data_IF_926500942900
#
_entry.id   IF_926500942900
#
_cell.length_a   1.000
_cell.length_b   1.000
_cell.length_c   1.000
_cell.angle_alpha   90.00
_cell.angle_beta   90.00
_cell.angle_gamma   90.00
#
_symmetry.space_group_name_H-M   'P 1'
#
loop_
_entity.id
_entity.type
_entity.pdbx_description
1 polymer ?
#
# COMPACT_ATOMS: atom_id res chain seq x y z
N UNK A 1 -29.52 -11.77 1.40
CA UNK A 1 -28.76 -10.93 1.03
C UNK A 1 -27.00 -11.50 0.52
N UNK A 2 -26.83 -11.59 -0.26
CA UNK A 2 -25.65 -12.69 -1.19
C UNK A 2 -24.07 -11.29 -0.94
N UNK A 3 -23.42 -11.44 0.27
CA UNK A 3 -22.49 -10.55 0.09
C UNK A 3 -21.34 -11.20 -0.84
N UNK A 4 -20.50 -10.96 -1.79
CA UNK A 4 -19.36 -11.79 -2.24
C UNK A 4 -18.92 -11.67 -1.67
N UNK A 5 -18.31 -13.29 -1.26
CA UNK A 5 -17.18 -13.39 -0.81
C UNK A 5 -15.72 -12.46 -1.41
N UNK A 6 -14.99 -12.13 -0.63
CA UNK A 6 -13.78 -11.17 -0.66
C UNK A 6 -12.69 -12.17 -0.05
N UNK A 7 -11.18 -12.07 -0.35
CA UNK A 7 -10.20 -12.31 0.68
C UNK A 7 -9.15 -11.19 0.01
N UNK A 8 -7.84 -10.84 1.14
CA UNK A 8 -6.61 -10.55 1.26
C UNK A 8 -5.75 -10.64 0.62
N UNK A 9 -4.79 -9.80 0.42
CA UNK A 9 -3.31 -9.83 -0.24
C UNK A 9 -2.74 -9.35 1.45
N UNK A 10 -2.04 -10.39 2.29
CA UNK A 10 -1.76 -10.01 3.35
C UNK A 10 -0.35 -10.23 3.26
N UNK A 11 1.04 -9.39 3.64
CA UNK A 11 2.28 -9.62 3.38
C UNK A 11 2.94 -9.00 4.74
N UNK A 12 3.49 -9.87 5.67
CA UNK A 12 4.38 -9.26 6.58
C UNK A 12 5.87 -9.49 6.60
N UNK A 13 6.28 -8.04 6.87
CA UNK A 13 7.94 -8.37 7.07
C UNK A 13 8.90 -7.81 8.24
N UNK A 14 9.75 -8.47 8.57
CA UNK A 14 10.53 -7.55 9.88
C UNK A 14 11.72 -6.67 8.97
N UNK A 15 11.60 -5.16 9.05
CA UNK A 15 12.42 -4.66 8.64
C UNK A 15 13.42 -4.01 9.82
N UNK A 16 14.91 -4.14 9.57
CA UNK A 16 15.63 -3.70 10.47
C UNK A 16 16.04 -1.73 10.42
N UNK A 17 14.79 -1.67 10.94
CA UNK A 17 14.39 0.15 10.42
C UNK A 17 13.71 0.47 11.91
N UNK A 18 13.84 1.98 12.18
CA UNK A 18 13.02 2.56 12.91
C UNK A 18 11.73 2.65 12.28
N UNK A 19 10.32 2.27 12.91
CA UNK A 19 9.42 3.16 12.82
C UNK A 19 9.11 4.16 11.99
N UNK A 20 9.59 5.41 12.58
CA UNK A 20 9.51 6.57 11.65
C UNK A 20 10.14 6.52 9.97
N UNK A 21 11.21 5.88 9.83
CA UNK A 21 11.66 5.72 8.90
C UNK A 21 10.71 5.43 7.71
N UNK A 22 10.35 4.23 8.10
CA UNK A 22 9.38 3.85 7.49
C UNK A 22 7.89 4.60 6.93
N UNK A 23 7.39 4.49 8.32
CA UNK A 23 6.35 6.07 8.18
C UNK A 23 6.27 7.00 7.22
N UNK A 24 7.70 7.65 7.09
CA UNK A 24 8.09 8.62 6.43
C UNK A 24 7.81 8.18 4.67
N UNK A 25 8.32 7.08 4.70
CA UNK A 25 8.55 6.24 2.94
C UNK A 25 7.17 5.94 2.89
N UNK A 26 5.96 5.85 3.76
CA UNK A 26 4.61 5.35 3.77
C UNK A 26 3.97 6.41 3.13
N UNK A 27 4.16 8.30 3.66
CA UNK A 27 3.27 8.94 4.04
C UNK A 27 3.93 10.34 3.19
N UNK A 28 4.95 10.43 2.74
CA UNK A 28 5.63 11.40 2.11
C UNK A 28 5.59 11.39 0.54
N UNK A 29 4.76 11.94 -0.41
CA UNK A 29 5.01 11.26 -1.78
C UNK A 29 6.24 11.04 -2.66
N UNK A 30 6.88 12.06 -2.24
CA UNK A 30 8.53 12.08 -3.10
C UNK A 30 8.88 10.58 -2.60
N UNK A 31 9.12 9.87 -1.62
CA UNK A 31 9.27 9.00 -1.32
C UNK A 31 8.57 7.51 -1.38
N UNK A 32 7.48 7.93 -2.12
CA UNK A 32 5.97 6.93 -1.89
C UNK A 32 6.53 6.28 -3.30
N UNK A 33 6.79 7.59 -4.45
CA UNK A 33 7.37 7.64 -5.61
C UNK A 33 8.60 6.60 -6.12
N UNK A 34 9.55 6.68 -5.08
CA UNK A 34 10.68 5.88 -5.41
C UNK A 34 10.40 4.15 -5.19
N UNK A 35 9.39 3.67 -4.31
CA UNK A 35 9.08 2.31 -4.33
C UNK A 35 7.90 2.24 -4.72
N UNK A 36 6.91 2.65 -4.53
CA UNK A 36 5.53 2.68 -5.48
C UNK A 36 4.98 3.05 -7.17
N UNK A 37 4.48 4.56 -7.45
CA UNK A 37 4.50 5.01 -8.37
C UNK A 37 4.36 6.61 -8.17
N UNK A 38 4.26 7.42 -9.28
CA UNK A 38 4.13 8.73 -9.18
C UNK A 38 2.98 9.14 -8.49
N UNK A 39 2.34 9.99 -7.54
CA UNK A 39 1.26 9.99 -7.26
C UNK A 39 1.17 12.15 -6.70
N UNK A 40 0.09 12.19 -6.25
CA UNK A 40 -0.34 13.12 -5.42
C UNK A 40 -0.42 12.85 -3.90
N UNK A 41 -0.06 11.90 -3.49
CA UNK A 41 -0.33 11.60 -1.77
C UNK A 41 -0.31 12.44 -1.17
N UNK A 42 -1.16 12.69 0.36
CA UNK A 42 -1.04 13.39 1.20
C UNK A 42 -1.52 12.51 2.71
N UNK A 43 -0.80 12.67 3.32
CA UNK A 43 -1.19 11.65 4.97
C UNK A 43 -2.45 12.63 5.58
N UNK A 44 -3.41 12.88 5.08
CA UNK A 44 -4.69 13.83 5.31
C UNK A 44 -5.91 12.74 5.11
N UNK A 45 -6.37 12.73 6.10
CA UNK A 45 -7.81 11.82 6.14
C UNK A 45 -8.65 12.67 5.02
N UNK A 46 -9.37 11.69 4.08
CA UNK A 46 -10.12 12.13 3.19
C UNK A 46 -9.70 12.67 2.13
N UNK A 47 -8.30 12.87 1.95
CA UNK A 47 -7.36 13.22 0.74
C UNK A 47 -7.60 12.89 -0.19
N UNK A 48 -8.55 12.88 -1.57
CA UNK A 48 -8.13 12.44 -2.59
C UNK A 48 -7.00 12.49 -3.73
N UNK A 49 -6.50 10.90 -3.98
CA UNK A 49 -5.20 10.73 -4.62
C UNK A 49 -5.01 10.00 -5.63
N UNK A 50 -3.88 10.10 -6.55
CA UNK A 50 -4.04 9.00 -7.66
C UNK A 50 -2.51 8.37 -7.28
N UNK A 51 -2.15 7.25 -7.79
CA UNK A 51 -1.27 6.56 -8.20
C UNK A 51 -1.06 6.54 -9.53
N UNK A 52 0.36 6.70 -10.27
CA UNK A 52 0.38 6.82 -12.21
C UNK A 52 1.95 5.91 -12.46
N UNK A 53 1.35 4.75 -13.10
CA UNK A 53 2.09 4.30 -13.59
C UNK A 53 1.99 3.95 -15.75
N UNK A 54 2.81 4.03 -15.71
CA UNK A 54 2.77 3.39 -17.61
C UNK A 54 1.61 3.53 -17.68
N UNK A 55 0.53 3.62 -18.65
CA UNK A 55 -0.49 2.56 -19.53
C UNK A 55 -0.15 1.48 -19.91
N UNK A 56 -0.35 0.61 -20.22
CA UNK A 56 -0.92 -0.76 -20.86
C UNK A 56 -2.08 -1.11 -21.82
N UNK A 57 -2.47 -1.79 -22.16
CA UNK A 57 -3.26 -1.76 -23.43
C UNK A 57 -4.51 -2.33 -22.82
N UNK A 58 -4.53 -2.86 -21.30
CA UNK A 58 -5.98 -3.08 -20.43
C UNK A 58 -6.00 -2.46 -19.54
N UNK A 59 -4.85 -1.10 -19.31
CA UNK A 59 -4.90 -0.57 -18.14
C UNK A 59 -4.09 1.40 -18.08
N UNK A 60 -5.27 2.11 -17.75
CA UNK A 60 -4.81 3.45 -18.11
C UNK A 60 -3.74 4.25 -17.29
N UNK A 61 -3.17 3.12 -16.23
CA UNK A 61 -1.97 3.39 -15.25
C UNK A 61 -2.37 4.23 -14.31
N UNK A 62 -3.76 4.49 -13.80
CA UNK A 62 -4.04 4.78 -12.91
C UNK A 62 -4.68 4.29 -11.93
N UNK A 63 -4.23 4.47 -10.52
CA UNK A 63 -5.11 4.18 -9.33
C UNK A 63 -5.63 5.05 -9.10
N UNK A 64 -7.11 4.97 -8.38
CA UNK A 64 -7.51 6.38 -7.44
C UNK A 64 -7.83 5.67 -6.10
N UNK A 65 -7.44 6.97 -5.06
CA UNK A 65 -7.40 6.75 -4.20
C UNK A 65 -7.96 7.67 -2.44
N UNK A 66 -8.40 7.40 -1.70
CA UNK A 66 -8.89 8.45 -0.69
C UNK A 66 -8.23 7.49 0.36
N UNK A 67 -7.75 8.56 1.47
CA UNK A 67 -6.51 8.41 2.54
C UNK A 67 -8.56 8.15 3.94
N UNK A 68 -8.49 6.95 4.20
CA UNK A 68 -9.27 6.53 5.65
C UNK A 68 -8.68 6.52 6.62
N UNK A 69 -7.41 6.57 7.11
CA UNK A 69 -6.79 6.28 8.68
C UNK A 69 -5.62 6.68 8.19
N UNK A 70 -5.22 7.70 8.97
CA UNK A 70 -3.69 8.34 9.45
C UNK A 70 -3.88 8.37 10.81
N UNK A 71 -3.27 7.04 11.50
CA UNK A 71 -2.69 7.45 12.68
C UNK A 71 -1.20 7.10 13.13
N UNK A 72 -0.50 8.32 13.09
CA UNK A 72 0.74 8.57 13.15
C UNK A 72 0.99 7.84 14.66
N UNK A 73 0.39 8.60 15.76
CA UNK A 73 0.72 7.77 17.07
C UNK A 73 1.17 6.28 17.50
N UNK A 74 0.18 5.37 16.38
CA UNK A 74 0.26 4.14 16.45
C UNK A 74 0.36 3.54 15.01
N UNK A 75 1.01 4.02 14.22
CA UNK A 75 1.41 4.04 12.96
C UNK A 75 0.57 3.26 12.21
N UNK A 76 0.07 3.53 11.66
CA UNK A 76 -1.47 2.65 10.97
C UNK A 76 -2.31 4.06 9.56
N UNK A 77 -1.62 3.25 8.59
CA UNK A 77 -2.18 3.77 7.54
C UNK A 77 -3.18 3.57 6.62
N UNK A 78 -4.76 3.64 6.09
CA UNK A 78 -5.42 2.93 5.42
C UNK A 78 -5.93 3.69 4.19
N UNK A 79 -6.33 3.67 3.35
CA UNK A 79 -6.67 4.46 1.87
C UNK A 79 -7.18 3.16 0.63
N UNK A 80 -8.06 3.63 -0.09
CA UNK A 80 -8.77 2.92 -0.89
C UNK A 80 -7.69 3.23 -2.08
N UNK A 81 -8.17 2.03 -2.41
CA UNK A 81 -7.24 1.49 -4.02
C UNK A 81 -8.36 0.82 -4.94
N UNK A 82 -8.73 1.89 -6.13
CA UNK A 82 -9.81 1.63 -7.12
C UNK A 82 -8.98 1.58 -8.87
N UNK A 83 -9.20 0.46 -9.19
CA UNK A 83 -8.41 -0.04 -10.71
C UNK A 83 -9.27 -0.69 -11.34
N UNK A 84 -9.58 -0.32 -12.55
CA UNK A 84 -10.06 -1.66 -13.30
C UNK A 84 -11.28 -1.98 -12.70
N UNK A 85 -12.18 -1.33 -12.52
CA UNK A 85 -13.51 -1.82 -11.80
C UNK A 85 -13.03 -2.45 -10.88
N UNK A 86 -11.91 -2.42 -9.84
CA UNK A 86 -11.78 -3.18 -8.60
C UNK A 86 -11.77 -1.68 -7.39
N UNK A 87 -12.69 -1.92 -6.52
CA UNK A 87 -12.67 -1.42 -5.27
C UNK A 87 -12.00 -2.18 -4.40
N UNK A 88 -10.85 -1.50 -3.50
CA UNK A 88 -10.15 -2.10 -2.56
C UNK A 88 -9.47 -1.02 -1.46
N UNK A 89 -8.84 -1.66 -0.45
CA UNK A 89 -8.73 -1.15 0.62
C UNK A 89 -7.61 -1.62 1.12
N UNK A 90 -6.69 -0.88 1.00
CA UNK A 90 -5.07 -1.26 1.89
C UNK A 90 -4.30 -0.75 3.06
N UNK A 91 -4.35 -1.36 3.82
CA UNK A 91 -4.05 -0.73 5.35
C UNK A 91 -2.55 -1.41 5.74
N UNK A 92 -1.86 -0.12 6.44
CA UNK A 92 -0.45 -0.31 6.71
C UNK A 92 -0.46 -0.58 8.10
N UNK A 93 0.01 -1.48 8.90
CA UNK A 93 0.21 -1.71 10.30
C UNK A 93 1.83 -1.59 10.80
N UNK A 94 2.30 -0.79 11.17
CA UNK A 94 4.13 -0.72 11.70
C UNK A 94 3.97 -1.24 13.35
N UNK A 95 4.73 -2.27 13.78
CA UNK A 95 4.77 -2.74 14.88
C UNK A 95 6.49 -2.51 15.18
N UNK A 96 6.72 -2.03 16.30
CA UNK A 96 8.49 -1.89 17.01
C UNK A 96 8.91 -3.20 17.38
N UNK A 97 10.17 -3.73 16.82
CA UNK A 97 9.89 -4.74 17.61
C UNK A 97 12.20 -4.72 17.66
N UNK A 98 12.44 -5.63 18.10
CA UNK A 98 13.64 -5.01 19.05
C UNK A 98 14.49 -5.28 17.64
N UNK A 99 14.85 -5.71 16.64
CA UNK A 99 15.47 -5.83 15.19
C UNK A 99 14.81 -4.59 14.79
N UNK A 100 13.95 -3.94 14.46
CA UNK A 100 13.70 -2.79 14.02
C UNK A 100 12.13 -2.36 13.82
N UNK A 101 11.22 -2.68 12.59
CA UNK A 101 9.75 -2.81 13.06
C UNK A 101 9.20 -4.17 11.73
N UNK A 102 7.92 -4.62 12.60
CA UNK A 102 7.14 -5.61 11.57
C UNK A 102 6.31 -4.60 10.84
N UNK A 103 6.15 -4.73 9.52
CA UNK A 103 5.47 -4.57 8.53
C UNK A 103 4.28 -4.89 8.23
N UNK A 104 3.07 -4.62 8.31
CA UNK A 104 1.84 -5.75 7.88
C UNK A 104 1.37 -4.67 6.84
N UNK A 105 1.05 -5.19 5.17
CA UNK A 105 0.14 -4.96 4.61
C UNK A 105 -1.23 -5.59 4.53
N UNK A 106 -1.88 -5.08 4.19
CA UNK A 106 -3.21 -5.52 3.71
C UNK A 106 -3.75 -5.09 2.81
N UNK A 107 -3.96 -6.23 1.68
CA UNK A 107 -4.64 -5.72 0.49
C UNK A 107 -6.00 -6.12 0.19
N UNK A 108 -7.32 -5.73 0.56
CA UNK A 108 -8.41 -6.33 1.33
C UNK A 108 -9.95 -6.08 0.08
N UNK A 109 -10.33 -6.87 -0.84
CA UNK A 109 -11.33 -6.58 -1.18
C UNK A 109 -11.70 -7.14 -2.49
N UNK A 110 -10.54 -8.36 -2.71
CA UNK A 110 -10.47 -9.00 -4.22
C UNK A 110 -11.39 -9.88 -3.44
N UNK A 111 -12.63 -10.17 -4.90
CA UNK A 111 -13.52 -10.92 -5.06
C UNK A 111 -12.80 -12.38 -5.59
N UNK A 112 -13.47 -13.51 -4.81
CA UNK A 112 -12.84 -14.70 -4.83
C UNK A 112 -12.77 -15.11 -6.13
N UNK A 113 -13.87 -15.04 -7.27
CA UNK A 113 -14.03 -15.27 -8.67
C UNK A 113 -12.72 -14.38 -9.49
N UNK A 114 -12.04 -13.73 -9.09
CA UNK A 114 -11.00 -12.57 -9.82
C UNK A 114 -9.78 -13.12 -8.81
N UNK A 115 -9.57 -14.47 -9.91
CA UNK A 115 -8.14 -15.17 -9.11
C UNK A 115 -6.75 -14.71 -9.66
N UNK A 116 -7.30 -13.81 -10.98
CA UNK A 116 -6.17 -12.74 -11.74
C UNK A 116 -5.55 -11.40 -11.13
N UNK A 117 -7.11 -10.92 -10.64
CA UNK A 117 -6.47 -9.68 -9.45
C UNK A 117 -5.58 -9.78 -8.03
N UNK A 118 -6.33 -11.03 -8.03
CA UNK A 118 -5.60 -11.72 -6.97
C UNK A 118 -4.39 -12.03 -6.83
N UNK A 119 -3.73 -12.82 -7.56
CA UNK A 119 -2.57 -12.82 -7.98
C UNK A 119 -1.94 -12.00 -8.66
N UNK A 120 -1.67 -11.22 -9.40
CA UNK A 120 -1.27 -10.09 -9.83
C UNK A 120 -0.75 -9.09 -8.28
N UNK A 121 -2.08 -8.64 -7.49
CA UNK A 121 -1.39 -7.94 -6.68
C UNK A 121 -0.47 -8.75 -5.74
N UNK A 122 -0.51 -9.60 -5.50
CA UNK A 122 0.22 -10.61 -4.53
C UNK A 122 1.67 -10.59 -5.23
N UNK A 123 2.18 -10.69 -5.95
CA UNK A 123 3.18 -10.26 -6.96
C UNK A 123 3.48 -9.19 -6.85
N UNK A 124 2.90 -7.71 -7.49
CA UNK A 124 2.78 -6.99 -7.12
C UNK A 124 3.83 -6.04 -6.03
N UNK A 125 2.82 -6.58 -4.83
CA UNK A 125 3.29 -6.09 -3.65
C UNK A 125 4.44 -6.42 -3.29
N UNK A 126 4.63 -7.58 -3.40
CA UNK A 126 6.57 -8.53 -3.04
C UNK A 126 7.39 -7.43 -3.35
N UNK A 127 7.12 -6.89 -4.71
CA UNK A 127 8.25 -6.34 -5.35
C UNK A 127 8.18 -5.01 -4.74
N UNK A 128 6.63 -4.39 -4.37
CA UNK A 128 6.68 -3.46 -3.77
C UNK A 128 7.30 -2.91 -2.12
N UNK A 129 7.23 -3.59 -1.69
CA UNK A 129 7.69 -4.46 -0.02
C UNK A 129 9.16 -4.10 -0.23
N UNK A 130 9.68 -5.13 -1.19
CA UNK A 130 11.16 -4.73 -1.36
C UNK A 130 12.06 -3.80 -1.64
N UNK A 131 10.76 -2.63 -2.28
CA UNK A 131 11.08 -1.52 -2.55
C UNK A 131 11.70 -0.32 -1.33
N UNK A 132 10.14 -0.89 -0.48
CA UNK A 132 10.05 0.10 0.29
C UNK A 132 11.25 0.01 1.74
N UNK A 133 11.54 -1.34 1.75
CA UNK A 133 12.51 -1.84 2.53
C UNK A 133 13.85 -1.21 2.24
N UNK A 134 14.47 -0.63 0.89
CA UNK A 134 15.55 -0.11 0.42
C UNK A 134 15.51 1.26 0.84
N UNK A 135 14.29 2.01 -0.05
CA UNK A 135 13.90 3.45 0.38
C UNK A 135 14.37 4.02 1.56
N UNK A 136 13.74 3.05 2.85
CA UNK A 136 14.33 3.21 4.16
C UNK A 136 15.32 3.19 4.45
N UNK A 137 15.82 1.93 3.98
CA UNK A 137 17.89 1.70 4.16
C UNK A 137 18.20 2.99 3.89
N UNK A 138 18.02 3.68 2.84
CA UNK A 138 18.74 5.20 2.29
C UNK A 138 17.98 6.07 3.32
N UNK A 139 17.44 5.98 4.12
CA UNK A 139 16.89 7.46 4.80
C UNK A 139 17.80 7.32 5.87
N UNK A 140 17.96 9.26 6.27
CA UNK A 140 19.30 9.13 7.96
C UNK A 140 17.66 9.88 8.57
#
# INVERSE_FOLDING_TARGET
VNTAATRSVVIEREMPHPSEKIWRALTQGSLIKEWLMDNDFRPAVGHEFTFRSKPVPHWDGVIDGKVLVVDEPNKRLSYTWAAMGLESVVTWTLTPTEAGTLVRMEHAGFPVENVAAYNGAKYGWKNFISGLEKVAAELE
#
